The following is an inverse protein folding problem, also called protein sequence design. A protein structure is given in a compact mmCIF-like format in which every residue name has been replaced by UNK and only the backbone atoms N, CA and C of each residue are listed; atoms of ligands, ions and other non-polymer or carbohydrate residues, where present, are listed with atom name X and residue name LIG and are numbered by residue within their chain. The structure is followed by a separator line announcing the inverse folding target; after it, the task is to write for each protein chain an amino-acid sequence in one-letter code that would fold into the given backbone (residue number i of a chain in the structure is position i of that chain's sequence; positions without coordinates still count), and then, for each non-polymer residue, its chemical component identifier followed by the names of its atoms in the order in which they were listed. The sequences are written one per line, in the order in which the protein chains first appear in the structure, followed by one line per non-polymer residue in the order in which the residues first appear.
data_IF_381314933985
#
_entry.id   IF_381314933985
#
_cell.length_a   1.000
_cell.length_b   1.000
_cell.length_c   1.000
_cell.angle_alpha   90.00
_cell.angle_beta   90.00
_cell.angle_gamma   90.00
#
_symmetry.space_group_name_H-M   'P 1'
#
loop_
_entity.id
_entity.type
_entity.pdbx_description
1 polymer ?
#
# COMPACT_ATOMS: atom_id res chain seq x y z
N UNK A 1 35.35 -1.68 35.16
CA UNK A 1 34.26 -2.32 35.79
C UNK A 1 33.76 -1.71 33.59
N UNK A 2 34.13 -2.79 33.14
CA UNK A 2 33.60 -2.70 31.59
C UNK A 2 32.70 -3.29 31.44
N UNK A 3 31.30 -2.71 31.44
CA UNK A 3 30.06 -3.40 31.23
C UNK A 3 29.86 -3.78 29.52
N UNK A 4 30.52 -5.22 28.72
CA UNK A 4 30.43 -5.23 27.58
C UNK A 4 28.74 -5.27 27.20
N UNK A 5 28.07 -4.92 26.84
CA UNK A 5 27.07 -5.29 25.86
C UNK A 5 27.25 -6.08 24.80
N UNK A 6 26.50 -7.33 25.25
CA UNK A 6 26.24 -8.39 24.07
C UNK A 6 25.58 -8.12 22.81
N UNK A 7 25.81 -8.40 22.05
CA UNK A 7 24.52 -8.07 21.09
C UNK A 7 23.63 -9.43 21.30
N UNK A 8 22.46 -8.81 21.48
CA UNK A 8 21.68 -9.53 20.78
C UNK A 8 21.29 -9.86 19.49
N UNK A 9 21.97 -11.41 19.57
CA UNK A 9 21.11 -11.79 18.06
C UNK A 9 20.71 -13.21 18.84
N UNK A 10 19.05 -13.11 18.39
CA UNK A 10 18.37 -14.15 18.79
C UNK A 10 17.04 -14.07 18.18
N UNK A 11 16.48 -13.50 16.90
CA UNK A 11 15.74 -13.95 16.14
C UNK A 11 15.70 -14.52 14.47
N UNK A 12 15.11 -15.85 14.94
CA UNK A 12 15.21 -16.58 13.88
C UNK A 12 14.21 -15.61 12.63
N UNK A 13 15.21 -15.21 11.86
CA UNK A 13 14.64 -15.09 10.34
C UNK A 13 14.06 -15.98 10.00
N UNK A 14 12.92 -16.34 9.35
CA UNK A 14 12.50 -18.22 9.09
C UNK A 14 12.73 -17.16 7.24
N UNK A 15 13.90 -17.45 6.35
CA UNK A 15 13.86 -17.17 5.08
C UNK A 15 12.45 -18.01 4.27
N UNK A 16 12.11 -17.28 3.60
CA UNK A 16 11.51 -17.67 2.36
C UNK A 16 12.29 -16.41 1.26
N UNK A 17 13.04 -17.84 0.74
CA UNK A 17 14.22 -17.05 -0.26
C UNK A 17 13.55 -17.11 -1.32
N UNK A 18 12.38 -15.85 -1.64
CA UNK A 18 11.96 -15.45 -3.39
C UNK A 18 13.42 -15.50 -3.87
N UNK A 19 13.16 -16.34 -5.24
CA UNK A 19 13.74 -16.58 -6.41
C UNK A 19 14.05 -14.71 -6.81
N UNK A 20 15.11 -14.61 -6.99
CA UNK A 20 15.30 -13.30 -7.98
C UNK A 20 14.99 -14.00 -9.28
N UNK A 21 13.25 -13.54 -9.38
CA UNK A 21 12.55 -13.22 -10.54
C UNK A 21 12.39 -11.82 -10.66
N UNK A 22 13.42 -11.40 -11.84
CA UNK A 22 13.61 -9.89 -12.69
C UNK A 22 11.58 -9.31 -12.19
N UNK A 23 11.82 -8.35 -11.48
CA UNK A 23 10.64 -7.64 -10.65
C UNK A 23 10.27 -7.27 -11.94
N UNK A 24 9.12 -7.52 -12.56
CA UNK A 24 8.19 -7.00 -13.21
C UNK A 24 7.46 -5.33 -13.28
N UNK A 25 8.50 -4.75 -13.71
CA UNK A 25 7.64 -3.20 -13.58
C UNK A 25 6.34 -3.21 -13.29
N UNK A 26 5.89 -2.67 -12.41
CA UNK A 26 4.25 -2.61 -11.73
C UNK A 26 3.38 -2.03 -13.02
N UNK A 27 3.57 -3.06 -13.72
CA UNK A 27 2.61 -3.12 -15.38
C UNK A 27 1.16 -3.66 -15.05
N UNK A 28 0.38 -3.82 -15.71
CA UNK A 28 -0.96 -4.62 -16.12
C UNK A 28 -0.13 -5.32 -17.09
N UNK A 29 -0.61 -6.92 -16.60
CA UNK A 29 0.03 -7.74 -17.40
C UNK A 29 -0.59 -7.95 -19.05
N UNK A 30 -2.06 -7.28 -19.02
CA UNK A 30 -2.37 -7.09 -20.01
C UNK A 30 -3.28 -6.07 -20.38
N UNK A 31 -3.66 -5.24 -21.84
CA UNK A 31 -4.44 -4.21 -21.69
C UNK A 31 -5.90 -4.77 -20.70
N UNK A 32 -6.28 -3.63 -20.02
CA UNK A 32 -7.29 -3.80 -18.76
C UNK A 32 -8.96 -3.73 -19.11
N UNK A 33 -9.31 -4.82 -19.24
CA UNK A 33 -10.81 -4.98 -19.26
C UNK A 33 -12.06 -3.43 -19.33
N UNK A 34 -12.37 -3.26 -20.05
CA UNK A 34 -13.27 -1.87 -19.46
C UNK A 34 -14.52 -2.21 -19.57
N UNK A 35 -15.49 -1.51 -18.07
CA UNK A 35 -16.50 -1.94 -17.62
C UNK A 35 -17.43 -0.47 -17.05
N UNK A 36 -18.74 -0.55 -16.15
CA UNK A 36 -19.21 0.22 -15.51
C UNK A 36 -19.67 -0.28 -14.46
N UNK A 37 -18.88 0.10 -12.94
CA UNK A 37 -19.72 -0.36 -11.83
C UNK A 37 -21.15 -0.52 -11.72
N UNK A 38 -21.25 -1.54 -11.12
CA UNK A 38 -22.93 -1.85 -11.25
C UNK A 38 -23.10 -1.79 -9.62
N UNK A 39 -22.44 -2.71 -8.95
CA UNK A 39 -22.35 -2.44 -6.96
C UNK A 39 -21.32 -3.18 -6.83
N UNK A 40 -20.83 -2.58 -6.06
CA UNK A 40 -19.54 -3.47 -5.11
C UNK A 40 -20.44 -3.93 -3.53
N UNK A 41 -20.37 -4.90 -3.28
CA UNK A 41 -20.40 -6.12 -2.21
C UNK A 41 -20.17 -5.90 -1.01
N UNK A 42 -19.88 -6.11 0.35
CA UNK A 42 -19.36 -6.29 1.90
C UNK A 42 -18.39 -7.35 1.59
N UNK A 43 -17.93 -8.23 0.65
CA UNK A 43 -16.73 -8.98 0.59
C UNK A 43 -16.00 -9.03 -0.48
N UNK A 44 -15.28 -8.44 -0.82
CA UNK A 44 -14.25 -8.53 -1.84
C UNK A 44 -14.88 -8.95 -3.44
N UNK A 45 -15.94 -8.18 -3.75
CA UNK A 45 -17.02 -8.78 -5.06
C UNK A 45 -17.24 -7.48 -5.45
N UNK A 46 -17.74 -7.30 -6.75
CA UNK A 46 -18.13 -6.09 -7.32
C UNK A 46 -18.34 -6.88 -8.78
N UNK A 47 -19.79 -6.15 -8.96
CA UNK A 47 -20.44 -6.52 -10.44
C UNK A 47 -20.06 -5.71 -11.14
N UNK A 48 -19.72 -5.71 -12.45
CA UNK A 48 -19.25 -4.79 -13.87
C UNK A 48 -19.96 -5.22 -15.05
N UNK A 49 -20.49 -3.78 -15.81
CA UNK A 49 -21.10 -4.55 -16.58
C UNK A 49 -20.20 -3.87 -17.85
N UNK A 50 -20.05 -4.82 -18.66
CA UNK A 50 -18.78 -4.73 -19.61
C UNK A 50 -19.72 -4.11 -20.59
N UNK A 51 -18.56 -3.85 -22.19
CA UNK A 51 -19.25 -3.16 -23.10
C UNK A 51 -20.13 -3.31 -24.29
N UNK A 52 -19.86 -5.04 -24.26
CA UNK A 52 -20.77 -5.77 -24.51
C UNK A 52 -22.04 -5.90 -24.11
N UNK A 53 -22.14 -5.56 -23.06
CA UNK A 53 -23.82 -5.33 -22.16
C UNK A 53 -23.73 -6.43 -20.55
N UNK A 54 -22.51 -7.61 -21.40
CA UNK A 54 -22.93 -8.32 -20.21
C UNK A 54 -22.28 -8.33 -18.62
N UNK A 55 -22.81 -9.34 -17.67
CA UNK A 55 -22.19 -8.88 -15.81
C UNK A 55 -21.31 -9.30 -15.82
N UNK A 56 -20.47 -9.27 -15.36
CA UNK A 56 -18.96 -10.17 -14.75
C UNK A 56 -18.99 -9.67 -13.43
N UNK A 57 -18.88 -10.95 -12.39
CA UNK A 57 -18.33 -10.72 -10.97
C UNK A 57 -16.62 -10.81 -10.82
N UNK A 58 -15.88 -9.73 -10.25
CA UNK A 58 -14.70 -9.31 -10.50
C UNK A 58 -14.54 -9.42 -8.54
N UNK A 59 -13.08 -9.35 -8.79
CA UNK A 59 -12.36 -9.31 -7.70
C UNK A 59 -12.02 -8.06 -7.05
N UNK A 60 -12.77 -7.85 -5.74
CA UNK A 60 -12.26 -6.42 -5.37
C UNK A 60 -10.77 -6.59 -4.26
N UNK A 61 -9.75 -6.31 -4.29
CA UNK A 61 -9.01 -6.82 -3.24
C UNK A 61 -8.89 -5.75 -2.09
N UNK A 62 -9.98 -4.56 -2.19
CA UNK A 62 -9.66 -3.56 -0.86
C UNK A 62 -11.05 -4.01 0.14
N UNK A 63 -10.61 -4.18 1.12
CA UNK A 63 -11.73 -4.27 2.29
C UNK A 63 -12.46 -3.04 2.51
N UNK A 64 -12.70 -2.19 2.79
CA UNK A 64 -13.26 -0.98 3.32
C UNK A 64 -14.28 -0.18 2.28
N UNK A 65 -15.44 0.74 3.40
CA UNK A 65 -16.24 1.18 2.71
C UNK A 65 -16.02 1.84 1.32
N UNK A 66 -14.54 2.26 1.01
CA UNK A 66 -14.16 2.71 0.12
C UNK A 66 -14.59 4.24 -0.55
N UNK A 67 -14.53 5.29 0.56
CA UNK A 67 -15.17 6.12 0.65
C UNK A 67 -15.08 7.14 -1.15
N UNK A 68 -15.66 7.52 -1.65
CA UNK A 68 -15.91 8.41 -2.73
C UNK A 68 -15.34 7.81 -3.77
N UNK A 69 -15.01 6.31 -3.93
CA UNK A 69 -14.20 5.51 -4.94
C UNK A 69 -15.19 4.07 -5.19
N UNK A 70 -16.70 4.16 -5.07
CA UNK A 70 -17.34 2.95 -4.72
C UNK A 70 -18.89 2.77 -5.69
N UNK A 71 -19.22 4.11 -5.81
CA UNK A 71 -20.26 4.45 -6.49
C UNK A 71 -20.28 3.73 -7.22
N UNK A 72 -21.64 3.44 -7.95
CA UNK A 72 -22.05 2.63 -9.43
C UNK A 72 -22.08 3.54 -10.09
N UNK A 73 -21.63 3.56 -11.92
CA UNK A 73 -21.85 4.11 -12.84
C UNK A 73 -20.46 4.63 -13.14
N UNK A 74 -19.59 4.83 -12.48
CA UNK A 74 -18.44 4.92 -12.74
C UNK A 74 -18.00 4.07 -13.78
N UNK A 75 -16.83 4.28 -14.57
CA UNK A 75 -15.97 3.65 -15.34
C UNK A 75 -15.27 3.32 -14.57
N UNK A 76 -14.92 1.20 -14.70
CA UNK A 76 -13.60 0.45 -14.11
C UNK A 76 -13.08 -0.02 -14.76
N UNK A 77 -11.22 -0.32 -14.35
CA UNK A 77 -10.45 -1.39 -15.12
C UNK A 77 -10.23 -2.58 -14.41
N UNK A 78 -10.73 -3.32 -15.10
CA UNK A 78 -10.51 -4.83 -14.55
C UNK A 78 -9.20 -5.71 -15.43
N UNK A 79 -8.19 -6.03 -14.65
CA UNK A 79 -7.08 -6.96 -14.71
C UNK A 79 -7.81 -8.73 -15.01
N UNK A 80 -7.17 -9.44 -15.99
CA UNK A 80 -7.86 -10.68 -16.08
C UNK A 80 -6.51 -11.73 -15.57
N UNK A 81 -6.50 -12.74 -14.51
CA UNK A 81 -5.72 -13.45 -14.19
C UNK A 81 -4.82 -14.54 -14.97
N UNK A 82 -6.22 -14.92 -16.16
CA UNK A 82 -5.63 -16.01 -16.87
C UNK A 82 -5.80 -17.28 -16.20
N UNK A 83 -6.03 -17.54 -15.29
CA UNK A 83 -5.86 -18.47 -14.41
C UNK A 83 -7.26 -18.99 -14.09
N UNK A 84 -7.95 -20.03 -15.01
CA UNK A 84 -9.26 -20.91 -14.88
C UNK A 84 -9.94 -21.62 -13.46
N UNK A 85 -8.59 -21.91 -12.73
CA UNK A 85 -8.66 -22.44 -11.46
C UNK A 85 -9.15 -21.32 -10.65
N UNK A 86 -9.30 -20.28 -10.88
CA UNK A 86 -9.35 -19.07 -9.50
C UNK A 86 -11.21 -18.72 -10.18
N UNK A 87 -11.86 -18.85 -8.51
CA UNK A 87 -13.40 -18.27 -8.65
C UNK A 87 -14.09 -17.10 -9.27
N UNK A 88 -12.96 -15.93 -9.25
CA UNK A 88 -12.87 -14.78 -9.74
C UNK A 88 -11.62 -14.60 -10.68
N UNK A 89 -11.88 -14.91 -11.51
CA UNK A 89 -10.57 -14.50 -12.72
C UNK A 89 -10.26 -13.00 -12.48
N UNK A 90 -11.59 -12.28 -13.03
CA UNK A 90 -11.53 -10.72 -13.18
C UNK A 90 -10.77 -10.18 -11.81
N UNK A 91 -10.14 -9.49 -11.44
CA UNK A 91 -9.60 -8.22 -10.26
C UNK A 91 -10.00 -6.60 -10.69
N UNK A 92 -11.05 -6.03 -10.09
CA UNK A 92 -10.78 -4.41 -10.08
C UNK A 92 -9.47 -3.86 -9.65
N UNK A 93 -9.18 -3.16 -10.72
CA UNK A 93 -7.95 -2.53 -10.30
C UNK A 93 -8.18 -1.18 -10.46
N UNK A 94 -8.74 -0.71 -11.47
CA UNK A 94 -8.97 1.40 -11.36
C UNK A 94 -10.43 1.56 -11.41
N UNK A 95 -10.48 2.66 -10.25
CA UNK A 95 -12.14 3.06 -11.47
C UNK A 95 -11.44 4.63 -11.70
N UNK A 96 -12.79 5.47 -12.52
CA UNK A 96 -12.50 7.10 -12.68
C UNK A 96 -13.69 8.03 -12.23
N UNK A 97 -12.67 8.27 -11.46
CA UNK A 97 -13.94 9.77 -10.32
C UNK A 97 -13.59 10.99 -11.16
N UNK A 98 -14.38 11.46 -11.99
CA UNK A 98 -14.18 12.50 -12.38
C UNK A 98 -13.65 12.90 -13.51
N UNK A 99 -12.96 11.98 -13.95
CA UNK A 99 -11.88 12.04 -15.01
C UNK A 99 -10.84 11.58 -14.37
N UNK A 100 -10.35 11.28 -13.30
CA UNK A 100 -8.91 10.93 -12.62
C UNK A 100 -9.24 9.03 -12.66
N UNK A 101 -8.32 8.86 -12.86
CA UNK A 101 -7.88 7.69 -12.35
C UNK A 101 -7.62 7.20 -10.93
N UNK A 102 -8.27 6.22 -10.51
CA UNK A 102 -8.00 5.99 -8.67
C UNK A 102 -7.79 4.87 -8.64
N UNK A 103 -6.48 4.24 -8.41
CA UNK A 103 -6.33 2.67 -8.16
C UNK A 103 -6.86 2.30 -6.81
N UNK A 104 -7.77 0.97 -6.81
CA UNK A 104 -7.88 0.36 -5.60
C UNK A 104 -7.93 -0.99 -5.53
N UNK A 105 -6.62 -1.23 -5.93
CA UNK A 105 -6.17 -2.73 -5.51
C UNK A 105 -5.09 -2.38 -4.15
N UNK A 106 -5.19 -2.65 -3.07
CA UNK A 106 -4.76 -2.44 -1.74
C UNK A 106 -2.86 -3.40 -1.82
N UNK A 107 -3.07 -4.38 -2.60
CA UNK A 107 -1.74 -4.86 -2.83
C UNK A 107 -0.56 -3.96 -3.67
N UNK A 108 -1.13 -2.90 -4.46
CA UNK A 108 -0.53 -2.45 -5.21
C UNK A 108 0.87 -1.20 -4.75
N UNK A 109 0.60 -0.44 -3.17
CA UNK A 109 1.96 0.19 -2.83
C UNK A 109 3.15 -0.76 -2.55
N UNK A 110 3.14 -1.92 -1.88
CA UNK A 110 4.21 -2.58 -1.65
C UNK A 110 5.21 -2.98 -3.04
N UNK A 111 4.33 -3.51 -4.37
CA UNK A 111 4.73 -3.62 -5.22
C UNK A 111 6.03 -2.09 -6.40
N UNK A 112 4.75 -0.96 -6.09
CA UNK A 112 5.26 0.03 -6.21
C UNK A 112 6.72 0.71 -5.73
N UNK A 113 6.59 0.10 -3.95
CA UNK A 113 7.40 0.63 -3.13
C UNK A 113 8.74 -0.23 -3.93
N UNK A 114 9.03 -1.49 -4.29
CA UNK A 114 9.96 -2.13 -4.20
C UNK A 114 10.36 -2.12 -5.76
N UNK A 115 9.75 -1.40 -6.60
CA UNK A 115 9.93 -1.11 -7.81
C UNK A 115 10.78 -0.26 -7.73
N UNK A 116 10.46 0.97 -6.91
CA UNK A 116 10.93 2.31 -6.65
C UNK A 116 12.16 1.89 -5.78
N UNK A 117 12.19 1.44 -4.95
CA UNK A 117 13.59 0.99 -4.02
C UNK A 117 14.60 0.49 -5.12
N UNK A 118 14.48 -0.82 -6.25
CA UNK A 118 15.33 -1.57 -7.07
C UNK A 118 15.71 -0.37 -8.07
N UNK A 119 14.62 0.91 -8.57
CA UNK A 119 15.38 2.09 -9.57
C UNK A 119 16.16 3.01 -8.91
N UNK A 120 16.13 3.06 -7.65
CA UNK A 120 16.82 3.93 -6.82
C UNK A 120 16.10 5.64 -6.68
N UNK A 121 14.90 5.48 -7.04
CA UNK A 121 13.75 6.65 -7.21
C UNK A 121 13.34 7.09 -5.90
N UNK A 122 13.22 6.74 -4.50
CA UNK A 122 13.46 6.98 -3.27
C UNK A 122 14.64 7.33 -2.56
N UNK A 123 15.17 8.50 -2.70
CA UNK A 123 17.07 9.13 -2.41
C UNK A 123 17.25 8.61 -1.53
N UNK A 124 15.84 8.98 -0.03
CA UNK A 124 16.59 8.37 1.36
C UNK A 124 16.20 6.51 1.35
N UNK A 125 15.53 6.01 0.36
CA UNK A 125 15.87 4.40 0.80
C UNK A 125 17.05 3.96 -0.29
N UNK A 126 18.30 4.98 -0.72
CA UNK A 126 19.14 4.18 -1.30
C UNK A 126 20.37 3.95 -0.22
N UNK A 127 21.19 2.78 -0.83
CA UNK A 127 22.42 2.19 -0.51
C UNK A 127 22.10 0.96 0.61
N UNK A 128 20.78 0.04 0.66
CA UNK A 128 20.16 -0.72 0.90
C UNK A 128 20.90 -2.23 -0.37
N UNK A 129 21.47 -3.14 0.14
CA UNK A 129 22.13 -4.20 -0.47
C UNK A 129 21.08 -5.39 -0.45
N UNK A 130 19.98 -5.44 -0.17
CA UNK A 130 18.81 -6.55 -0.57
C UNK A 130 17.28 -5.95 -0.14
N UNK A 131 16.55 -6.48 -0.65
CA UNK A 131 14.96 -6.17 -0.57
C UNK A 131 14.46 -7.40 -0.03
N UNK A 132 13.71 -7.57 1.42
CA UNK A 132 12.78 -9.03 1.54
C UNK A 132 11.39 -8.23 1.41
N UNK A 133 10.15 -9.08 0.95
CA UNK A 133 9.14 -8.94 0.99
C UNK A 133 8.57 -9.85 2.07
N UNK A 134 7.41 -9.50 2.84
CA UNK A 134 6.33 -10.53 3.33
C UNK A 134 7.13 -10.91 4.70
N UNK A 135 8.18 -10.00 5.16
CA UNK A 135 8.70 -10.62 6.37
C UNK A 135 8.27 -10.81 7.56
N UNK A 136 8.45 -12.20 8.08
CA UNK A 136 8.35 -12.00 9.44
C UNK A 136 9.16 -11.61 10.70
N UNK A 137 8.70 -10.51 11.44
CA UNK A 137 9.34 -10.09 12.58
C UNK A 137 8.88 -10.33 14.19
N UNK A 138 9.90 -10.49 14.58
CA UNK A 138 9.40 -11.26 16.41
C UNK A 138 8.36 -12.08 16.73
N UNK A 139 7.14 -12.34 17.35
CA UNK A 139 6.35 -13.20 17.72
C UNK A 139 5.64 -13.56 16.68
N UNK A 140 5.76 -13.02 15.65
CA UNK A 140 4.28 -13.49 14.29
C UNK A 140 4.27 -12.48 13.71
N UNK A 141 4.65 -11.09 13.91
CA UNK A 141 4.26 -9.59 12.68
C UNK A 141 5.12 -9.65 11.48
N UNK A 142 4.01 -9.00 10.98
CA UNK A 142 4.33 -9.29 9.50
C UNK A 142 4.50 -7.69 9.24
N UNK A 143 6.03 -7.77 8.83
CA UNK A 143 6.15 -6.27 7.77
C UNK A 143 6.08 -6.39 6.29
N UNK A 144 5.67 -6.06 5.22
CA UNK A 144 5.63 -5.51 3.89
C UNK A 144 7.34 -5.78 3.52
N UNK A 145 8.08 -4.68 3.18
CA UNK A 145 8.85 -5.06 3.07
C UNK A 145 10.21 -4.62 4.70
N UNK A 146 11.62 -5.31 4.04
CA UNK A 146 12.48 -5.07 5.06
C UNK A 146 13.94 -4.96 4.07
N UNK A 147 14.64 -3.67 4.09
CA UNK A 147 16.02 -3.43 3.28
C UNK A 147 16.87 -3.24 4.11
N UNK A 148 18.00 -4.34 3.92
CA UNK A 148 19.07 -4.95 4.55
C UNK A 148 19.90 -4.28 4.55
N UNK A 149 20.51 -3.33 5.36
CA UNK A 149 21.71 -1.99 5.27
C UNK A 149 22.70 -2.76 5.72
N UNK A 150 24.29 -2.05 5.80
CA UNK A 150 25.39 -2.70 6.38
C UNK A 150 24.96 -2.47 8.20
N UNK A 151 24.80 -1.34 8.46
CA UNK A 151 25.12 -0.66 9.87
C UNK A 151 23.79 -1.23 10.22
N UNK A 152 21.88 -0.76 9.85
CA UNK A 152 20.91 -0.81 10.19
C UNK A 152 20.00 -1.30 9.13
N UNK A 153 18.99 -1.97 9.82
CA UNK A 153 18.02 -2.82 8.71
C UNK A 153 16.32 -1.60 8.47
N UNK A 154 15.75 -1.40 7.79
CA UNK A 154 14.71 -0.73 7.73
C UNK A 154 13.95 -1.43 7.38
N UNK A 155 12.65 -1.46 8.13
CA UNK A 155 11.24 -2.03 8.07
C UNK A 155 10.06 -1.17 7.65
N UNK A 156 9.35 -1.75 6.42
CA UNK A 156 8.58 -0.67 5.91
C UNK A 156 7.27 -1.42 5.59
N UNK A 157 6.21 -0.74 6.37
CA UNK A 157 4.73 -1.09 6.38
C UNK A 157 4.24 -0.70 5.34
N UNK A 158 3.58 -0.84 4.27
CA UNK A 158 2.92 0.00 2.99
C UNK A 158 1.18 0.13 3.35
N UNK A 159 0.75 1.62 2.78
CA UNK A 159 -0.41 1.91 3.28
C UNK A 159 -1.32 2.41 1.68
N UNK A 160 -2.17 1.60 1.64
CA UNK A 160 -2.95 1.93 0.31
C UNK A 160 -4.01 3.05 0.70
N UNK A 161 -3.79 4.19 -0.28
CA UNK A 161 -4.90 5.43 -0.32
C UNK A 161 -5.52 5.69 -1.24
N UNK A 162 -7.11 5.77 -1.09
CA UNK A 162 -7.86 6.52 -2.63
C UNK A 162 -8.80 7.20 -2.03
N UNK A 163 -9.46 7.49 -0.97
CA UNK A 163 -9.71 8.29 -1.27
C UNK A 163 -9.34 9.79 -0.80
N UNK A 164 -10.14 10.69 -1.17
CA UNK A 164 -9.92 12.15 -0.70
C UNK A 164 -10.99 12.70 -0.56
N UNK A 165 -11.09 14.26 0.06
CA UNK A 165 -12.41 14.86 -0.10
C UNK A 165 -11.28 16.02 -0.82
N UNK A 166 -12.00 17.09 -1.84
CA UNK A 166 -11.53 17.84 -2.57
C UNK A 166 -10.17 17.70 -2.92
N UNK A 167 -8.66 18.47 -3.06
CA UNK A 167 -7.67 17.76 -3.33
C UNK A 167 -6.54 17.17 -1.63
N UNK A 168 -7.42 16.88 -0.87
CA UNK A 168 -7.01 16.06 0.46
C UNK A 168 -6.71 14.55 0.21
N UNK A 169 -5.91 13.72 0.38
CA UNK A 169 -5.52 12.52 0.33
C UNK A 169 -6.03 11.96 2.05
N UNK A 170 -7.40 11.12 1.97
CA UNK A 170 -7.22 10.64 3.35
C UNK A 170 -6.91 9.11 3.83
N UNK A 171 -6.53 8.62 5.25
CA UNK A 171 -6.31 7.59 5.36
C UNK A 171 -6.99 7.42 7.13
N UNK A 172 -7.23 6.22 7.10
CA UNK A 172 -8.08 5.42 6.64
C UNK A 172 -9.78 5.70 6.70
N UNK A 173 -10.23 4.87 5.88
CA UNK A 173 -11.91 5.37 4.99
C UNK A 173 -12.81 4.75 5.67
N UNK A 174 -12.22 3.94 6.77
CA UNK A 174 -12.85 3.48 8.11
C UNK A 174 -12.22 2.86 9.20
N UNK A 175 -12.90 2.69 10.57
CA UNK A 175 -11.77 2.50 12.07
C UNK A 175 -11.15 1.31 11.61
N UNK A 176 -9.62 1.15 11.76
CA UNK A 176 -8.79 0.16 11.44
C UNK A 176 -8.32 -0.68 12.16
N UNK A 177 -8.36 -1.45 13.39
CA UNK A 177 -7.49 -2.10 14.28
C UNK A 177 -5.92 -2.29 14.04
N UNK A 178 -6.62 -3.31 12.55
CA UNK A 178 -4.91 -3.62 11.60
C UNK A 178 -4.15 -2.34 11.19
N UNK A 179 -4.23 -1.49 10.95
CA UNK A 179 -3.44 -0.27 10.44
C UNK A 179 -3.23 0.27 11.86
N UNK A 180 -3.78 0.88 12.57
CA UNK A 180 -3.31 1.02 13.70
C UNK A 180 -2.59 0.30 14.44
N UNK A 181 -2.59 -0.86 14.31
CA UNK A 181 -1.48 -1.94 14.97
C UNK A 181 0.00 -2.18 13.98
N UNK A 182 -0.47 -1.94 12.66
CA UNK A 182 1.00 -1.82 11.65
C UNK A 182 2.08 -0.66 12.38
N UNK A 183 1.15 0.61 12.44
CA UNK A 183 1.59 1.85 12.81
C UNK A 183 2.65 1.93 14.51
N UNK A 184 2.01 1.27 15.31
CA UNK A 184 2.55 0.55 16.68
C UNK A 184 3.46 -0.33 16.80
N UNK A 185 3.78 -0.91 15.68
CA UNK A 185 4.92 -1.96 15.57
C UNK A 185 5.73 -1.16 14.53
N UNK A 186 5.52 -0.14 13.94
CA UNK A 186 6.51 0.34 13.12
C UNK A 186 7.20 1.43 14.49
N UNK A 187 6.24 1.89 15.37
CA UNK A 187 6.90 2.46 16.52
C UNK A 187 7.60 1.88 17.20
N UNK A 188 7.72 0.38 18.10
CA UNK A 188 8.37 -0.29 18.45
C UNK A 188 9.41 -0.53 17.71
N UNK A 189 9.81 -1.10 16.48
CA UNK A 189 11.30 -0.76 15.88
C UNK A 189 12.07 0.50 15.46
N UNK A 190 11.46 1.43 15.58
CA UNK A 190 11.93 2.71 16.03
C UNK A 190 12.67 2.79 17.45
N UNK A 191 11.86 2.77 18.41
CA UNK A 191 12.29 2.40 19.90
C UNK A 191 13.08 1.33 19.91
N UNK A 192 13.56 0.50 18.94
CA UNK A 192 14.60 -0.29 19.08
C UNK A 192 15.92 -0.62 18.60
N UNK A 193 15.96 1.20 18.05
CA UNK A 193 17.14 1.68 17.63
C UNK A 193 16.81 0.81 15.95
N UNK A 194 16.19 0.64 15.43
CA UNK A 194 15.89 0.29 13.71
C UNK A 194 15.47 1.18 12.99
N UNK A 195 15.27 1.62 11.83
CA UNK A 195 14.88 2.39 10.70
C UNK A 195 13.19 1.97 10.65
N UNK A 196 12.60 2.76 11.03
CA UNK A 196 11.19 2.31 10.42
C UNK A 196 10.69 3.70 10.15
N UNK A 197 9.58 2.65 8.43
CA UNK A 197 8.69 3.65 7.85
C UNK A 197 7.89 3.34 7.24
N UNK A 198 6.59 4.05 7.73
CA UNK A 198 5.34 3.91 7.34
C UNK A 198 5.18 4.58 5.32
N UNK A 199 5.07 3.81 4.67
CA UNK A 199 5.06 4.58 3.08
C UNK A 199 3.16 4.30 2.80
N UNK A 200 2.81 5.43 2.34
CA UNK A 200 1.79 5.56 2.36
C UNK A 200 1.28 5.69 0.27
N UNK A 201 0.68 5.54 -0.36
CA UNK A 201 0.46 5.29 -1.73
C UNK A 201 -0.68 5.84 -1.99
N UNK A 202 -0.96 7.56 -2.00
CA UNK A 202 -1.81 7.85 -2.64
C UNK A 202 -2.40 6.90 -4.03
N UNK A 203 -3.15 6.49 -4.49
CA UNK A 203 -3.17 6.36 -5.19
C UNK A 203 -4.57 6.66 -6.44
N UNK A 204 -3.91 8.15 -6.56
CA UNK A 204 -4.66 9.20 -7.20
C UNK A 204 -4.32 10.26 -7.80
N UNK A 205 -4.08 11.40 -8.88
CA UNK A 205 -3.14 12.14 -9.34
C UNK A 205 -4.00 13.49 -8.69
N UNK A 206 -4.95 13.54 -8.37
CA UNK A 206 -5.81 14.94 -7.92
C UNK A 206 -5.56 15.41 -6.41
N UNK A 207 -4.65 14.99 -5.58
CA UNK A 207 -4.32 15.44 -4.30
C UNK A 207 -2.97 16.01 -4.27
N UNK A 208 -2.98 17.17 -3.06
CA UNK A 208 -2.49 18.06 -2.80
C UNK A 208 -1.61 18.03 -1.61
N UNK A 209 -2.31 17.12 -0.47
CA UNK A 209 -1.51 16.94 0.96
C UNK A 209 -2.63 15.61 1.34
N UNK A 210 -1.69 14.75 2.12
CA UNK A 210 -2.08 13.43 2.72
C UNK A 210 -2.37 13.92 4.14
N UNK A 211 -3.55 13.57 5.07
CA UNK A 211 -3.71 13.83 6.29
C UNK A 211 -4.52 11.65 6.54
N UNK A 212 -4.13 12.10 7.79
CA UNK A 212 -5.05 11.20 8.68
C UNK A 212 -6.42 11.39 8.96
N UNK A 213 -7.32 10.56 8.54
CA UNK A 213 -9.02 10.70 8.99
C UNK A 213 -9.66 10.79 10.43
N UNK A 214 -8.62 11.74 11.17
CA UNK A 214 -9.03 12.00 12.45
C UNK A 214 -10.71 11.66 13.13
N UNK A 215 -11.13 12.16 12.22
CA UNK A 215 -13.09 12.12 12.02
C UNK A 215 -13.15 10.41 12.44
N UNK A 216 -12.85 9.71 11.42
CA UNK A 216 -12.78 8.40 11.00
C UNK A 216 -12.18 7.95 12.45
N UNK A 217 -11.10 7.65 12.33
CA UNK A 217 -10.39 6.70 13.40
C UNK A 217 -9.25 7.59 13.96
N UNK A 218 -9.84 8.15 14.90
CA UNK A 218 -8.95 8.89 16.25
C UNK A 218 -7.51 7.88 16.65
N UNK A 219 -7.91 6.46 16.88
CA UNK A 219 -6.73 5.99 17.37
C UNK A 219 -5.61 6.08 16.55
N UNK A 220 -5.96 5.12 15.07
CA UNK A 220 -4.70 5.42 14.09
C UNK A 220 -4.33 6.94 14.14
N UNK A 221 -5.05 8.16 14.25
CA UNK A 221 -4.51 9.38 14.09
C UNK A 221 -3.67 9.41 15.21
N UNK A 222 -4.02 9.24 16.88
CA UNK A 222 -2.76 9.11 17.60
C UNK A 222 -1.84 8.34 17.09
N UNK A 223 -1.78 7.12 17.25
CA UNK A 223 -1.00 6.33 16.81
C UNK A 223 0.20 6.58 15.73
N UNK A 224 -0.09 7.34 14.51
CA UNK A 224 0.87 7.20 14.10
C UNK A 224 1.51 8.97 14.42
N UNK A 225 0.88 9.59 15.23
CA UNK A 225 1.42 11.11 15.56
C UNK A 225 2.97 10.34 16.63
N UNK A 226 2.22 9.33 17.07
CA UNK A 226 3.04 9.05 18.44
C UNK A 226 4.38 8.08 18.03
N UNK A 227 3.83 7.74 17.04
CA UNK A 227 5.33 6.80 16.41
C UNK A 227 6.08 7.90 15.71
N UNK A 228 5.41 9.12 14.64
CA UNK A 228 6.21 10.27 14.26
C UNK A 228 7.20 10.65 15.24
N UNK A 229 6.70 10.84 16.35
CA UNK A 229 7.54 10.95 17.95
C UNK A 229 8.40 10.53 18.04
N UNK A 230 8.13 9.33 17.98
CA UNK A 230 8.95 7.78 17.77
C UNK A 230 10.33 7.93 17.20
N UNK A 231 10.03 8.46 16.21
CA UNK A 231 11.25 8.19 15.08
C UNK A 231 10.98 7.60 13.94
N UNK A 232 9.86 7.07 13.85
CA UNK A 232 9.01 6.61 12.21
C UNK A 232 8.50 7.82 11.31
N UNK A 233 9.40 7.15 9.89
CA UNK A 233 9.19 8.28 8.55
C UNK A 233 8.08 8.28 8.33
N UNK A 234 7.23 8.94 8.50
CA UNK A 234 5.98 8.38 7.09
C UNK A 234 6.55 9.40 5.80
N UNK A 235 6.06 8.65 5.05
CA UNK A 235 6.78 8.40 3.75
C UNK A 235 5.55 8.52 2.87
N UNK A 236 5.05 9.66 1.82
CA UNK A 236 3.76 10.19 1.32
C UNK A 236 4.08 10.18 -0.22
N UNK A 237 3.33 9.22 -0.84
CA UNK A 237 4.15 9.69 -2.41
C UNK A 237 2.55 9.57 -3.37
N UNK A 238 2.42 10.39 -4.10
CA UNK A 238 1.42 10.02 -5.27
C UNK A 238 1.69 9.21 -6.18
N UNK A 239 1.06 7.92 -6.74
CA UNK A 239 1.30 7.43 -8.14
C UNK A 239 0.84 8.28 -8.80
N UNK A 240 1.65 7.57 -10.16
CA UNK A 240 1.37 7.78 -11.39
C UNK A 240 0.98 7.00 -11.98
N UNK A 241 -0.52 7.28 -12.56
CA UNK A 241 -1.53 5.61 -13.23
C UNK A 241 -1.82 6.29 -14.71
N UNK A 242 -1.71 5.29 -15.18
CA UNK A 242 -2.21 5.02 -16.45
C UNK A 242 -2.87 3.85 -16.76
N UNK A 243 -4.08 3.51 -17.55
CA UNK A 243 -4.48 2.12 -17.80
C UNK A 243 -3.31 1.16 -18.01
N UNK A 244 -2.14 1.30 -17.83
CA UNK A 244 -1.24 0.29 -18.45
C UNK A 244 -0.21 0.21 -17.06
N UNK A 245 -0.45 0.93 -16.00
CA UNK A 245 0.74 1.09 -15.31
C UNK A 245 0.37 1.72 -13.93
N UNK A 246 0.72 1.38 -12.81
CA UNK A 246 0.83 2.37 -11.43
C UNK A 246 2.24 2.39 -11.20
N UNK A 247 3.10 3.73 -11.22
CA UNK A 247 4.22 3.97 -10.80
C UNK A 247 4.40 4.77 -9.72
N UNK A 248 5.34 4.83 -9.08
CA UNK A 248 5.34 6.28 -8.34
C UNK A 248 5.69 7.21 -8.56
N UNK A 249 4.51 8.26 -7.91
CA UNK A 249 4.61 9.47 -8.74
C UNK A 249 5.60 10.55 -7.91
N UNK A 250 5.42 11.86 -7.44
CA UNK A 250 6.02 12.68 -6.94
C UNK A 250 5.80 12.47 -5.16
N UNK A 251 6.45 13.22 -4.44
CA UNK A 251 6.33 12.95 -3.12
C UNK A 251 4.88 13.88 -2.74
N UNK A 252 4.26 13.68 -1.36
CA UNK A 252 3.03 14.89 -0.89
C UNK A 252 3.42 15.36 0.33
N UNK A 253 2.85 16.17 0.56
CA UNK A 253 3.28 16.81 2.09
C UNK A 253 1.88 16.01 2.71
N UNK A 254 2.76 15.46 4.26
CA UNK A 254 1.82 14.66 5.01
C UNK A 254 1.59 15.88 6.27
N UNK A 255 0.12 15.93 6.93
CA UNK A 255 -0.07 16.83 7.96
C UNK A 255 -0.89 15.94 8.93
N UNK A 256 -0.98 16.13 9.87
CA UNK A 256 -1.55 16.07 10.90
C UNK A 256 -2.79 16.56 11.41
N UNK A 257 -2.91 17.57 10.89
CA UNK A 257 -3.52 19.07 11.42
C UNK A 257 -4.37 19.31 9.89
#
# INVERSE_FOLDING_TARGET
MHVHFLPFYGYILTRKKAPSQAIERMRFPAPLIKGTLVKKYRRFIVDVKLDDGSVVTAHCPTMGPMNGVSGPGHAVLLSDSGLETRRNRLTWELINIDGTWVGVNSAIPQKVLIEAVEEQRIPSLKGFGEIQADVTYGLGNKIDVMLLGMEHNCFIDTFSVSWAENDTALFPDSPSPRMTKSIRQLKEIAEQGHRAVGFFLVQRGDCSVFKPARQVDKEFHTAIGAAQQAGVEVMVYQAHITPEAITLGTPLPFSLT
#
